data_IF_112914440124
#
_entry.id   IF_112914440124
#
_cell.length_a   1.000
_cell.length_b   1.000
_cell.length_c   1.000
_cell.angle_alpha   90.00
_cell.angle_beta   90.00
_cell.angle_gamma   90.00
#
_symmetry.space_group_name_H-M   'P 1'
#
loop_
_entity.id
_entity.type
_entity.pdbx_description
1 polymer ?
#
# COMPACT_ATOMS: atom_id res chain seq x y z
N UNK A 1 30.91 -8.71 4.05
CA UNK A 1 30.10 -7.71 4.58
C UNK A 1 28.56 -8.32 4.35
N UNK A 2 27.90 -8.76 5.21
CA UNK A 2 27.16 -9.28 5.72
C UNK A 2 25.59 -8.62 5.24
N UNK A 3 24.63 -9.41 4.33
CA UNK A 3 23.61 -8.42 3.78
C UNK A 3 22.57 -8.40 4.88
N UNK A 4 22.46 -9.71 5.92
CA UNK A 4 21.25 -8.74 7.04
C UNK A 4 22.29 -7.62 8.00
N UNK A 5 23.12 -7.26 8.15
CA UNK A 5 23.77 -5.93 9.05
C UNK A 5 23.50 -4.63 7.60
N UNK A 6 23.71 -5.30 6.34
CA UNK A 6 22.98 -4.17 5.18
C UNK A 6 21.59 -3.96 5.39
N UNK A 7 20.91 -4.66 5.59
CA UNK A 7 19.14 -5.38 5.65
C UNK A 7 18.58 -4.01 7.21
N UNK A 8 19.70 -4.72 8.32
CA UNK A 8 19.36 -3.47 9.76
C UNK A 8 19.99 -1.66 9.09
N UNK A 9 20.72 -1.88 8.91
CA UNK A 9 21.13 -0.18 8.39
C UNK A 9 20.22 0.34 7.60
N UNK A 10 19.48 -0.51 6.36
CA UNK A 10 18.23 -0.22 5.67
C UNK A 10 17.07 0.08 6.72
N UNK A 11 16.65 -0.74 7.20
CA UNK A 11 15.24 -0.84 8.17
C UNK A 11 15.87 0.40 9.56
N UNK A 12 16.87 1.06 9.78
CA UNK A 12 17.40 2.45 10.63
C UNK A 12 16.92 3.42 9.91
N UNK A 13 17.40 3.29 8.80
CA UNK A 13 17.13 4.61 7.81
C UNK A 13 15.78 4.99 7.46
N UNK A 14 15.41 3.80 7.30
CA UNK A 14 13.48 3.59 6.79
C UNK A 14 13.13 4.54 8.26
N UNK A 15 13.12 3.78 9.45
CA UNK A 15 12.85 4.17 10.58
C UNK A 15 12.82 5.83 11.22
N UNK A 16 13.53 6.48 10.21
CA UNK A 16 13.64 7.58 10.07
C UNK A 16 12.94 8.75 9.19
N UNK A 17 12.43 8.00 8.37
CA UNK A 17 11.55 8.47 7.35
C UNK A 17 10.28 8.98 7.63
N UNK A 18 9.94 10.19 7.33
CA UNK A 18 8.26 11.28 7.26
C UNK A 18 6.86 10.03 7.87
N UNK A 19 7.42 9.10 6.73
CA UNK A 19 6.09 7.88 6.61
C UNK A 19 6.05 7.05 7.77
N UNK A 20 7.23 6.41 7.98
CA UNK A 20 7.39 5.84 9.74
C UNK A 20 7.06 6.66 10.87
N UNK A 21 7.72 7.86 10.82
CA UNK A 21 7.13 8.81 11.95
C UNK A 21 5.55 9.55 11.79
N UNK A 22 5.26 9.10 10.80
CA UNK A 22 3.45 9.71 10.82
C UNK A 22 2.85 8.63 11.11
N UNK A 23 3.41 7.14 10.61
CA UNK A 23 2.79 6.12 11.13
C UNK A 23 2.51 6.02 12.57
N UNK A 24 3.41 6.03 13.08
CA UNK A 24 4.01 5.75 14.87
C UNK A 24 2.97 7.02 15.45
N UNK A 25 3.11 8.36 14.95
CA UNK A 25 2.30 9.11 15.58
C UNK A 25 0.55 9.52 15.24
N UNK A 26 0.30 8.70 14.34
CA UNK A 26 -1.34 8.42 14.21
C UNK A 26 -1.98 7.23 14.91
N UNK A 27 -1.20 6.08 15.49
CA UNK A 27 -1.18 5.38 15.78
C UNK A 27 -1.15 5.60 17.29
N UNK A 28 0.07 6.56 18.17
CA UNK A 28 -0.49 7.13 19.54
C UNK A 28 -1.30 8.15 19.45
N UNK A 29 -1.96 8.63 18.65
CA UNK A 29 -2.95 9.49 18.86
C UNK A 29 -4.34 8.94 18.56
N UNK A 30 -4.20 7.17 18.22
CA UNK A 30 -5.03 6.61 18.46
C UNK A 30 -5.59 6.18 19.78
N UNK A 31 -4.02 5.54 20.38
CA UNK A 31 -4.10 5.01 21.70
C UNK A 31 -4.54 5.98 22.78
N UNK A 32 -4.11 7.37 22.41
CA UNK A 32 -4.76 8.47 23.48
C UNK A 32 -6.50 8.88 23.44
N UNK A 33 -7.12 8.05 22.27
CA UNK A 33 -8.40 8.11 22.42
C UNK A 33 -8.89 7.20 22.67
N UNK A 34 -9.88 6.86 23.88
CA UNK A 34 -10.25 5.56 24.16
C UNK A 34 -11.70 5.27 22.98
N UNK A 35 -11.97 6.42 22.52
CA UNK A 35 -13.21 5.93 21.46
C UNK A 35 -12.84 5.44 20.42
N UNK A 36 -11.33 6.14 19.97
CA UNK A 36 -10.95 5.41 18.67
C UNK A 36 -10.04 4.41 18.73
N UNK A 37 -9.51 3.93 20.33
CA UNK A 37 -8.61 2.93 20.28
C UNK A 37 -9.60 1.87 20.62
N UNK A 38 -11.03 1.54 21.03
CA UNK A 38 -11.27 0.19 21.27
C UNK A 38 -11.94 0.21 19.50
N UNK A 39 -12.01 0.59 19.22
CA UNK A 39 -13.00 0.59 17.55
C UNK A 39 -11.58 0.43 16.72
N UNK A 40 -10.42 0.74 16.90
CA UNK A 40 -9.10 -0.03 16.37
C UNK A 40 -9.00 -1.30 16.27
N UNK A 41 -9.00 -1.62 18.12
CA UNK A 41 -8.92 -3.02 18.50
C UNK A 41 -9.48 -3.62 17.62
N UNK A 42 -10.79 -3.21 17.42
CA UNK A 42 -11.65 -4.72 17.02
C UNK A 42 -10.77 -4.74 15.38
N UNK A 43 -10.67 -3.92 14.43
CA UNK A 43 -9.44 -4.11 13.25
C UNK A 43 -8.69 -4.94 13.19
N UNK A 44 -7.97 -4.23 14.77
CA UNK A 44 -6.71 -5.34 14.71
C UNK A 44 -6.69 -6.59 15.11
N UNK A 45 -7.53 -7.12 15.50
CA UNK A 45 -8.54 -8.35 16.49
C UNK A 45 -8.71 -9.17 14.89
N UNK A 46 -9.55 -8.35 13.94
CA UNK A 46 -10.41 -9.17 12.59
C UNK A 46 -8.88 -9.30 11.41
N UNK A 47 -8.19 -8.27 11.45
CA UNK A 47 -6.89 -8.51 10.46
C UNK A 47 -5.77 -9.68 11.33
N UNK A 48 -5.73 -10.18 12.36
CA UNK A 48 -4.96 -10.74 13.34
C UNK A 48 -5.48 -12.38 12.38
N UNK A 49 -6.93 -12.07 12.30
CA UNK A 49 -7.87 -13.19 12.06
C UNK A 49 -7.42 -13.62 10.90
N UNK A 50 -7.49 -13.05 10.13
CA UNK A 50 -7.72 -13.59 8.94
C UNK A 50 -5.89 -13.65 8.64
N UNK A 51 -4.66 -13.26 8.74
CA UNK A 51 -3.30 -13.22 8.54
C UNK A 51 -3.26 -15.05 9.50
N UNK A 52 -3.66 -15.22 10.55
CA UNK A 52 -3.91 -16.19 11.16
C UNK A 52 -4.53 -17.52 10.63
N UNK A 53 -5.42 -17.54 9.76
CA UNK A 53 -5.90 -18.60 8.56
C UNK A 53 -5.72 -18.44 7.70
N UNK A 54 -4.47 -17.20 7.04
CA UNK A 54 -3.92 -17.50 6.23
C UNK A 54 -2.59 -18.59 6.24
N UNK A 55 -1.96 -18.23 7.46
CA UNK A 55 -0.63 -19.24 7.79
C UNK A 55 -1.52 -21.27 7.83
N UNK A 56 -2.56 -21.04 8.17
CA UNK A 56 -3.10 -22.34 8.51
C UNK A 56 -3.43 -22.96 7.51
N UNK A 57 -4.76 -22.42 7.07
CA UNK A 57 -5.37 -22.37 5.71
C UNK A 57 -5.03 -22.57 3.88
N UNK A 58 -3.85 -21.66 3.82
CA UNK A 58 -3.42 -20.56 2.93
C UNK A 58 -4.17 -20.07 1.71
N UNK A 59 -5.35 -20.21 2.32
CA UNK A 59 -6.53 -19.39 1.66
C UNK A 59 -7.58 -18.86 2.89
N UNK A 60 -7.11 -17.86 2.47
CA UNK A 60 -8.34 -16.66 3.26
C UNK A 60 -9.96 -16.71 2.47
N UNK A 61 -10.68 -16.50 3.28
CA UNK A 61 -12.26 -16.86 2.41
C UNK A 61 -12.49 -15.49 1.90
N UNK A 62 -13.19 -15.07 1.22
CA UNK A 62 -13.38 -13.52 0.35
C UNK A 62 -14.05 -12.97 1.27
N UNK A 63 -15.32 -13.46 1.54
CA UNK A 63 -16.05 -13.32 2.68
C UNK A 63 -15.51 -12.53 4.18
N UNK A 64 -14.17 -12.91 4.43
CA UNK A 64 -13.59 -12.31 5.69
C UNK A 64 -12.89 -11.28 4.88
N UNK A 65 -12.22 -11.33 4.03
CA UNK A 65 -11.65 -9.91 3.36
C UNK A 65 -12.36 -8.88 2.92
N UNK A 66 -13.82 -8.96 2.46
CA UNK A 66 -14.64 -8.00 2.48
C UNK A 66 -15.06 -7.67 3.67
N UNK A 67 -15.37 -8.43 4.70
CA UNK A 67 -15.77 -7.52 5.57
C UNK A 67 -14.73 -7.11 6.88
N UNK A 68 -13.36 -6.69 6.54
CA UNK A 68 -12.46 -6.42 6.98
C UNK A 68 -12.25 -4.85 6.36
N UNK A 69 -12.46 -4.78 4.82
CA UNK A 69 -12.58 -4.00 3.90
C UNK A 69 -14.07 -3.13 4.46
N UNK A 70 -14.97 -3.65 4.88
CA UNK A 70 -16.19 -2.70 5.16
C UNK A 70 -15.81 -2.16 6.61
N UNK A 71 -15.38 -3.08 7.35
CA UNK A 71 -15.07 -2.58 8.80
C UNK A 71 -14.00 -1.34 8.84
N UNK A 72 -12.96 -1.37 8.13
CA UNK A 72 -12.22 -0.30 7.76
C UNK A 72 -12.62 0.90 7.17
N UNK A 73 -13.92 0.95 6.02
CA UNK A 73 -14.06 2.02 5.35
C UNK A 73 -14.98 2.26 6.40
N UNK A 74 -16.18 2.01 7.54
CA UNK A 74 -16.87 2.33 8.47
C UNK A 74 -16.06 2.90 9.71
N UNK A 75 -14.90 2.51 10.00
CA UNK A 75 -14.11 2.74 11.32
C UNK A 75 -13.48 4.52 10.47
N UNK A 76 -13.22 4.69 9.51
CA UNK A 76 -12.31 5.70 8.65
C UNK A 76 -13.48 7.04 8.62
N UNK A 77 -14.89 6.71 8.32
CA UNK A 77 -15.86 7.45 8.53
C UNK A 77 -16.20 7.80 9.77
N UNK A 78 -16.00 6.85 10.75
CA UNK A 78 -16.36 7.69 11.94
C UNK A 78 -15.45 8.04 12.96
N UNK A 79 -14.37 7.77 12.82
CA UNK A 79 -13.32 8.30 13.75
C UNK A 79 -12.06 8.77 12.84
N UNK A 80 -11.77 9.99 12.88
CA UNK A 80 -10.77 10.72 12.14
C UNK A 80 -9.62 10.15 12.02
N UNK A 81 -9.28 10.08 13.66
CA UNK A 81 -7.95 9.51 13.74
C UNK A 81 -7.64 8.12 13.42
N UNK A 82 -8.64 7.54 13.24
CA UNK A 82 -8.37 6.52 12.58
C UNK A 82 -8.15 6.32 10.80
N UNK A 83 -8.85 7.24 10.15
CA UNK A 83 -8.86 8.19 9.06
C UNK A 83 -7.44 8.37 9.10
N UNK A 84 -6.84 8.77 9.79
CA UNK A 84 -5.38 9.64 9.35
C UNK A 84 -4.32 8.27 9.42
N UNK A 85 -4.67 7.48 10.45
CA UNK A 85 -3.61 6.14 10.24
C UNK A 85 -3.77 5.50 8.88
N UNK A 86 -4.77 5.29 8.28
CA UNK A 86 -4.77 4.47 7.25
C UNK A 86 -4.14 5.68 6.60
N UNK A 87 -4.32 6.69 6.28
CA UNK A 87 -3.73 7.13 4.91
C UNK A 87 -2.37 7.25 5.53
N UNK A 88 -1.29 7.58 6.60
CA UNK A 88 -0.47 7.62 6.57
C UNK A 88 0.55 5.97 6.65
N UNK A 89 -0.49 4.70 6.42
CA UNK A 89 -0.26 3.58 6.46
C UNK A 89 -0.05 2.98 4.96
N UNK A 90 -0.87 4.00 3.81
CA UNK A 90 -0.74 3.76 2.73
C UNK A 90 0.50 4.50 1.91
N UNK A 91 0.80 5.96 2.78
CA UNK A 91 2.53 6.35 2.16
C UNK A 91 3.32 5.55 2.67
N UNK A 92 3.47 4.41 3.99
CA UNK A 92 4.59 3.79 4.15
C UNK A 92 4.70 2.39 3.53
N UNK A 93 3.24 1.79 2.97
CA UNK A 93 3.19 0.97 2.07
C UNK A 93 3.65 1.18 0.86
N UNK A 94 3.43 2.78 0.21
CA UNK A 94 3.98 3.22 -1.07
C UNK A 94 5.57 3.24 -1.01
N UNK A 95 5.87 3.48 0.07
CA UNK A 95 7.60 3.77 0.25
C UNK A 95 8.17 2.01 0.54
N UNK A 96 7.36 1.36 0.94
CA UNK A 96 7.93 -0.07 1.03
C UNK A 96 7.82 -1.03 -0.32
N UNK A 97 6.88 -0.25 -1.24
CA UNK A 97 6.79 -1.04 -2.53
C UNK A 97 7.71 -0.54 -3.15
N UNK A 98 8.23 1.05 -3.11
CA UNK A 98 9.60 1.38 -3.56
C UNK A 98 10.65 0.95 -3.43
N UNK A 99 10.82 0.91 -2.05
CA UNK A 99 12.21 -0.15 -1.37
C UNK A 99 12.60 -1.61 -2.46
N UNK A 100 11.19 -2.35 -2.17
CA UNK A 100 10.91 -3.72 -2.41
C UNK A 100 11.32 -3.77 -4.46
N UNK A 101 11.08 -2.30 -5.28
CA UNK A 101 11.09 -2.11 -5.89
C UNK A 101 12.43 -1.87 -6.72
N UNK A 102 13.25 -1.19 -6.00
CA UNK A 102 14.21 -0.87 -6.23
C UNK A 102 15.59 -1.62 -5.94
N UNK A 103 15.35 -2.63 -4.50
CA UNK A 103 16.24 -3.99 -4.47
C UNK A 103 16.20 -4.63 -5.38
N UNK A 104 14.83 -5.23 -5.83
CA UNK A 104 14.43 -6.40 -6.78
C UNK A 104 15.15 -6.13 -8.21
N UNK A 105 15.28 -4.25 -8.95
CA UNK A 105 15.82 -3.87 -10.09
C UNK A 105 17.18 -3.97 -9.65
N UNK A 106 17.81 -3.64 -8.73
CA UNK A 106 18.93 -3.70 -8.42
C UNK A 106 19.88 -5.18 -8.38
N UNK A 107 19.28 -5.76 -8.39
CA UNK A 107 19.26 -7.21 -8.15
C UNK A 107 19.51 -7.83 -9.27
N UNK A 108 18.74 -8.01 -10.09
CA UNK A 108 18.19 -8.48 -11.42
C UNK A 108 17.67 -8.21 -12.77
N UNK A 109 17.83 -6.46 -12.45
CA UNK A 109 17.27 -5.19 -13.33
C UNK A 109 16.08 -5.49 -13.26
N UNK A 110 15.77 -4.20 -13.84
CA UNK A 110 14.18 -3.86 -13.51
C UNK A 110 12.84 -5.38 -13.77
N UNK A 111 12.11 -5.25 -13.48
CA UNK A 111 11.29 -6.51 -13.75
C UNK A 111 10.50 -5.85 -15.01
N UNK A 112 9.57 -7.06 -15.92
CA UNK A 112 9.13 -6.94 -16.32
C UNK A 112 8.09 -6.52 -15.80
N UNK A 113 7.05 -5.73 -16.62
CA UNK A 113 5.17 -6.07 -16.03
C UNK A 113 4.72 -7.43 -16.30
N UNK A 114 5.52 -8.56 -17.05
CA UNK A 114 5.13 -10.07 -16.58
C UNK A 114 5.44 -10.87 -15.40
N UNK A 115 6.59 -9.93 -14.95
CA UNK A 115 7.26 -10.52 -13.54
C UNK A 115 6.16 -9.72 -12.37
N UNK A 116 5.25 -8.92 -12.73
CA UNK A 116 4.41 -8.56 -11.63
C UNK A 116 3.12 -9.02 -11.77
N UNK A 117 2.83 -8.98 -10.34
CA UNK A 117 1.38 -10.32 -9.70
C UNK A 117 0.25 -9.08 -10.53
N UNK A 118 0.32 -8.47 -11.25
CA UNK A 118 -0.61 -7.86 -11.61
C UNK A 118 -1.74 -8.51 -12.94
N UNK A 119 -3.45 -8.11 -12.84
CA UNK A 119 -3.63 -9.12 -13.94
C UNK A 119 -3.38 -8.37 -15.48
N UNK A 120 -3.30 -9.34 -16.09
CA UNK A 120 -3.31 -9.20 -17.31
C UNK A 120 -3.45 -7.85 -17.80
N UNK A 121 -4.28 -7.23 -17.78
CA UNK A 121 -4.88 -6.03 -18.39
C UNK A 121 -4.57 -5.26 -17.66
N UNK A 122 -3.45 -5.14 -16.89
CA UNK A 122 -2.53 -3.92 -16.31
C UNK A 122 -1.62 -3.90 -16.88
N UNK A 123 -0.81 -5.47 -17.06
CA UNK A 123 0.97 -5.25 -17.31
C UNK A 123 0.67 -4.07 -18.63
N UNK A 124 0.42 -3.96 -19.37
CA UNK A 124 0.89 -2.37 -20.48
C UNK A 124 1.09 -1.42 -19.69
N UNK A 125 -0.08 -1.20 -18.74
CA UNK A 125 0.32 0.17 -17.97
C UNK A 125 1.61 0.01 -17.06
N UNK A 126 1.72 -0.88 -16.67
CA UNK A 126 2.60 -1.19 -15.69
C UNK A 126 4.33 -1.12 -16.47
N UNK A 127 4.25 -1.80 -17.66
CA UNK A 127 5.42 -1.94 -18.37
C UNK A 127 5.62 0.01 -18.89
N UNK A 128 4.70 0.61 -19.21
CA UNK A 128 5.00 1.92 -19.44
C UNK A 128 5.35 2.46 -18.39
N UNK A 129 4.70 2.45 -17.21
CA UNK A 129 5.10 3.25 -15.87
C UNK A 129 6.65 2.69 -15.33
N UNK A 130 7.18 1.83 -15.61
CA UNK A 130 8.57 1.09 -15.80
C UNK A 130 9.72 1.56 -16.84
N UNK A 131 9.30 1.60 -18.04
CA UNK A 131 10.12 2.26 -18.60
C UNK A 131 10.45 3.74 -18.89
N UNK A 132 9.26 4.51 -17.89
CA UNK A 132 9.71 5.87 -17.69
C UNK A 132 10.23 6.21 -15.90
N UNK A 133 10.43 5.04 -15.29
CA UNK A 133 11.32 5.08 -14.27
C UNK A 133 13.13 4.46 -14.61
N UNK A 134 12.70 3.67 -16.02
CA UNK A 134 14.04 3.46 -16.04
C UNK A 134 14.63 4.33 -17.26
N UNK A 135 14.14 5.17 -18.01
CA UNK A 135 14.62 6.27 -18.76
C UNK A 135 15.20 7.78 -18.11
N UNK A 136 16.10 7.59 -17.66
CA UNK A 136 16.72 9.11 -17.00
C UNK A 136 16.34 10.45 -17.38
N UNK A 137 15.34 10.46 -17.25
CA UNK A 137 14.32 11.85 -17.49
C UNK A 137 13.41 12.10 -16.58
N UNK A 138 13.67 13.55 -16.45
CA UNK A 138 13.14 14.13 -15.53
C UNK A 138 11.29 13.89 -15.09
N UNK A 139 11.24 14.11 -13.65
CA UNK A 139 9.23 14.06 -13.23
C UNK A 139 8.60 15.30 -13.93
N UNK A 140 8.49 14.80 -15.61
CA UNK A 140 7.22 16.20 -16.08
C UNK A 140 6.42 15.69 -15.42
N UNK A 141 5.47 16.39 -14.97
CA UNK A 141 4.17 16.26 -13.99
C UNK A 141 3.16 15.52 -14.80
N UNK A 142 2.64 14.56 -14.22
CA UNK A 142 1.70 13.65 -14.99
C UNK A 142 0.28 14.36 -15.19
N UNK A 143 0.14 14.56 -16.94
CA UNK A 143 -0.59 14.64 -17.29
C UNK A 143 -1.53 13.69 -18.02
N UNK A 144 -2.68 13.19 -17.20
CA UNK A 144 -3.69 12.33 -17.96
C UNK A 144 -4.37 13.17 -18.77
N UNK A 145 -3.54 12.02 -20.86
CA UNK A 145 -4.26 13.02 -22.11
C UNK A 145 -5.55 12.15 -21.70
N UNK A 146 -6.51 12.84 -22.84
CA UNK A 146 -7.86 12.34 -22.88
C UNK A 146 -7.91 11.34 -23.49
N UNK A 147 -6.78 10.73 -24.48
CA UNK A 147 -6.83 9.18 -24.95
C UNK A 147 -6.22 8.07 -23.95
N UNK A 148 -6.09 8.24 -23.06
CA UNK A 148 -5.93 7.65 -21.98
C UNK A 148 -7.37 6.97 -21.12
N UNK A 149 -8.56 7.60 -21.28
CA UNK A 149 -9.64 6.89 -21.18
C UNK A 149 -10.37 6.35 -22.17
N UNK A 150 -9.92 6.08 -23.15
CA UNK A 150 -10.46 5.55 -24.57
C UNK A 150 -10.54 4.27 -24.27
N UNK A 151 -11.76 3.59 -23.49
CA UNK A 151 -11.71 2.11 -23.36
C UNK A 151 -12.49 1.71 -22.20
N UNK A 152 -11.90 2.68 -20.73
CA UNK A 152 -11.91 2.64 -19.62
C UNK A 152 -13.62 2.87 -19.57
N UNK A 153 -14.62 1.76 -19.50
CA UNK A 153 -15.76 2.09 -18.76
C UNK A 153 -16.16 2.23 -17.57
N UNK A 154 -16.65 3.65 -17.17
CA UNK A 154 -16.28 3.94 -16.31
C UNK A 154 -17.50 3.50 -15.73
N UNK A 155 -17.81 2.76 -14.75
CA UNK A 155 -18.96 2.71 -13.70
C UNK A 155 -19.73 4.18 -13.57
N UNK A 156 -21.18 3.77 -13.97
CA UNK A 156 -22.42 4.49 -14.32
C UNK A 156 -22.30 5.87 -12.98
N UNK A 157 -21.64 5.89 -11.64
CA UNK A 157 -21.60 6.92 -10.78
C UNK A 157 -20.66 7.83 -10.46
N UNK A 158 -19.73 8.16 -11.86
CA UNK A 158 -19.00 9.20 -11.61
C UNK A 158 -19.31 10.46 -12.54
N UNK A 159 -20.87 10.71 -12.94
CA UNK A 159 -21.39 12.34 -13.41
C UNK A 159 -21.70 12.70 -12.12
N UNK A 160 -20.60 13.55 -11.81
CA UNK A 160 -21.18 15.43 -11.72
C UNK A 160 -19.82 16.37 -11.87
#
# INVERSE_FOLDING_TARGET
MNYITKARELGEALSQTPEIQGLKAAEAAIMADPGSKDAFAEYQEKERGIVTTQMISKVVPEKETIALLDLKVRLMNKYPLIKAYFIQQQSYEKLMAMVNLTLTTTMHGMPSASDLPIPDEFKGMAQQILDKIGGGSSLEKLHVSPEMLKGIKLPPNLKS
#
